data_IF_149539621547
#
_entry.id   IF_149539621547
#
_cell.length_a   1.000
_cell.length_b   1.000
_cell.length_c   1.000
_cell.angle_alpha   90.00
_cell.angle_beta   90.00
_cell.angle_gamma   90.00
#
_symmetry.space_group_name_H-M   'P 1'
#
loop_
_entity.id
_entity.type
_entity.pdbx_description
1 polymer ?
#
# COMPACT_ATOMS: atom_id res chain seq x y z
N UNK A 1 1.13 -25.46 -15.14
CA UNK A 1 1.74 -25.90 -13.36
C UNK A 1 1.32 -24.88 -12.54
N UNK A 2 1.17 -25.36 -11.16
CA UNK A 2 1.15 -24.36 -10.07
C UNK A 2 1.86 -24.46 -9.58
N UNK A 3 2.45 -22.90 -9.04
CA UNK A 3 3.74 -22.72 -8.25
C UNK A 3 3.90 -23.43 -7.06
N UNK A 4 5.32 -23.92 -6.67
CA UNK A 4 5.23 -24.81 -5.38
C UNK A 4 5.46 -23.66 -4.21
N UNK A 5 5.67 -22.14 -4.75
CA UNK A 5 6.05 -21.05 -3.98
C UNK A 5 4.86 -20.11 -3.99
N UNK A 6 4.58 -19.60 -2.63
CA UNK A 6 3.04 -18.85 -2.16
C UNK A 6 3.30 -18.13 -3.24
N UNK A 7 2.13 -16.72 -3.31
CA UNK A 7 1.85 -15.97 -3.98
C UNK A 7 3.05 -14.99 -4.37
N UNK A 8 3.57 -15.01 -5.74
CA UNK A 8 4.64 -14.36 -6.06
C UNK A 8 4.13 -12.49 -6.17
N UNK A 9 4.73 -12.00 -4.54
CA UNK A 9 4.37 -10.97 -4.75
C UNK A 9 5.18 -9.82 -6.03
N UNK A 10 4.45 -9.75 -6.99
CA UNK A 10 4.87 -8.63 -7.77
C UNK A 10 6.33 -7.65 -7.30
N UNK A 11 7.70 -8.25 -7.09
CA UNK A 11 8.41 -7.09 -6.81
C UNK A 11 8.23 -5.46 -6.96
N UNK A 12 7.18 -5.52 -7.83
CA UNK A 12 6.61 -3.99 -8.86
C UNK A 12 5.98 -3.47 -7.27
N UNK A 13 5.41 -3.92 -6.21
CA UNK A 13 4.53 -2.60 -5.77
C UNK A 13 4.99 -3.11 -3.94
N UNK A 14 4.56 -1.65 -3.41
CA UNK A 14 5.01 -2.06 -1.91
C UNK A 14 4.53 -1.16 -0.68
N UNK A 15 4.88 -1.14 0.32
CA UNK A 15 4.37 -0.39 0.95
C UNK A 15 5.19 0.81 1.57
N UNK A 16 5.00 2.04 1.28
CA UNK A 16 6.27 3.24 1.55
C UNK A 16 5.70 3.20 2.89
N UNK A 17 4.46 3.93 3.86
CA UNK A 17 4.20 4.10 5.28
C UNK A 17 2.63 3.74 5.51
N UNK A 18 2.87 3.99 6.55
CA UNK A 18 1.62 3.88 7.60
C UNK A 18 1.41 4.57 8.57
N UNK A 19 -0.01 5.02 8.88
CA UNK A 19 -0.54 6.19 9.70
C UNK A 19 -1.53 6.15 10.17
N UNK A 20 -1.63 6.27 11.68
CA UNK A 20 -3.23 6.55 11.85
C UNK A 20 -3.71 7.88 11.73
N UNK A 21 -3.17 8.78 11.47
CA UNK A 21 -3.14 10.10 11.04
C UNK A 21 -3.23 10.46 9.62
N UNK A 22 -4.58 10.57 8.89
CA UNK A 22 -4.47 11.57 7.88
C UNK A 22 -3.26 12.47 7.34
N UNK A 23 -3.00 13.30 7.96
CA UNK A 23 -2.04 14.66 7.61
C UNK A 23 -0.85 13.96 7.67
N UNK A 24 -0.43 12.56 8.16
CA UNK A 24 1.03 11.94 8.44
C UNK A 24 0.88 11.08 6.77
N UNK A 25 -0.23 10.61 7.08
CA UNK A 25 -0.30 9.42 5.54
C UNK A 25 -0.02 10.75 4.33
N UNK A 26 -0.65 11.95 4.07
CA UNK A 26 -0.63 13.00 3.52
C UNK A 26 0.59 13.49 3.29
N UNK A 27 1.22 13.58 4.21
CA UNK A 27 3.13 14.04 3.91
C UNK A 27 3.84 12.84 3.00
N UNK A 28 3.67 11.74 3.50
CA UNK A 28 4.39 10.50 3.39
C UNK A 28 3.94 10.60 2.10
N UNK A 29 3.01 10.25 1.28
CA UNK A 29 2.32 10.50 0.06
C UNK A 29 3.06 11.66 -0.77
N UNK A 30 2.54 12.75 -0.44
CA UNK A 30 3.62 14.08 -1.17
C UNK A 30 5.08 13.70 -1.25
N UNK A 31 5.63 13.07 -0.26
CA UNK A 31 7.04 12.26 -0.65
C UNK A 31 7.13 11.57 -1.61
N UNK A 32 6.39 10.00 -1.40
CA UNK A 32 6.78 9.06 -2.22
C UNK A 32 6.23 9.56 -3.42
N UNK A 33 5.59 10.32 -3.82
CA UNK A 33 5.19 10.76 -5.40
C UNK A 33 6.22 11.58 -5.73
N UNK A 34 7.68 12.29 -4.97
CA UNK A 34 8.42 13.07 -5.78
C UNK A 34 9.49 11.47 -5.66
N UNK A 35 9.47 10.71 -4.94
CA UNK A 35 10.67 10.10 -5.19
C UNK A 35 10.58 8.93 -6.39
N UNK A 36 9.58 8.71 -5.97
CA UNK A 36 9.22 7.40 -7.23
C UNK A 36 8.03 8.29 -8.40
N UNK A 37 8.25 9.31 -8.94
CA UNK A 37 7.79 10.21 -10.12
C UNK A 37 7.04 8.68 -11.28
N UNK A 38 7.71 8.03 -11.43
CA UNK A 38 7.59 7.21 -13.03
C UNK A 38 6.32 5.95 -11.64
N UNK A 39 6.52 6.02 -10.91
CA UNK A 39 5.14 4.43 -10.29
C UNK A 39 3.99 5.50 -9.81
N UNK A 40 3.14 4.83 -10.03
CA UNK A 40 1.69 5.12 -9.58
C UNK A 40 2.06 4.68 -7.93
N UNK A 41 1.84 5.69 -7.53
CA UNK A 41 1.73 6.43 -5.81
C UNK A 41 0.31 6.25 -5.46
N UNK A 42 -0.60 5.69 -4.69
CA UNK A 42 -2.04 5.37 -3.99
C UNK A 42 -1.81 5.75 -2.71
N UNK A 43 -2.20 6.34 -2.12
CA UNK A 43 -3.00 6.66 -0.30
C UNK A 43 -4.57 6.42 -0.33
N UNK A 44 -4.20 5.13 0.27
CA UNK A 44 -5.39 4.45 0.54
C UNK A 44 -6.09 4.32 2.23
N UNK A 45 -6.94 4.20 2.40
CA UNK A 45 -7.77 4.34 3.85
C UNK A 45 -8.22 2.82 4.21
N UNK A 46 -7.60 2.32 4.86
CA UNK A 46 -7.23 0.86 5.72
C UNK A 46 -8.91 0.46 6.13
N UNK A 47 -9.49 1.79 6.83
CA UNK A 47 -11.17 1.50 7.32
C UNK A 47 -12.49 1.57 5.88
N UNK A 48 -11.77 1.67 4.50
CA UNK A 48 -12.92 1.43 3.85
C UNK A 48 -12.38 -0.22 3.08
N UNK A 49 -13.47 -0.62 2.85
CA UNK A 49 -13.17 -2.36 3.19
C UNK A 49 -12.36 -2.38 1.60
N UNK A 50 -12.74 -1.87 0.23
CA UNK A 50 -12.66 -1.58 -0.90
C UNK A 50 -11.09 -1.91 -1.14
N UNK A 51 -10.80 -0.36 -0.09
CA UNK A 51 -9.19 0.38 -0.14
C UNK A 51 -8.31 -0.87 0.48
N UNK A 52 -8.92 -1.47 1.71
CA UNK A 52 -8.18 -1.95 2.16
C UNK A 52 -7.78 -3.86 1.60
N UNK A 53 -8.59 -4.03 0.38
CA UNK A 53 -8.73 -4.91 -0.51
C UNK A 53 -7.43 -4.79 -1.29
N UNK A 54 -7.41 -3.71 -1.88
CA UNK A 54 -6.17 -3.38 -2.89
C UNK A 54 -4.80 -3.31 -1.76
N UNK A 55 -4.85 -2.96 -0.49
CA UNK A 55 -4.12 -2.64 0.16
C UNK A 55 -3.05 -4.14 0.62
N UNK A 56 -4.48 -4.81 1.21
CA UNK A 56 -3.83 -6.48 1.48
C UNK A 56 -3.03 -6.97 0.11
N UNK A 57 -3.66 -6.84 -0.79
CA UNK A 57 -2.94 -7.87 -2.40
C UNK A 57 -1.62 -7.35 -2.39
N UNK A 58 -1.04 -6.30 -1.70
CA UNK A 58 0.32 -5.50 -1.78
C UNK A 58 1.08 -6.19 -0.46
N UNK A 59 0.68 -5.86 0.81
CA UNK A 59 1.24 -6.22 1.84
C UNK A 59 -0.33 -6.89 2.57
N UNK A 60 0.18 -8.25 2.85
CA UNK A 60 -0.60 -9.17 4.11
C UNK A 60 -0.88 -8.78 5.24
N UNK A 61 0.21 -8.12 5.71
CA UNK A 61 0.41 -7.84 7.05
C UNK A 61 -0.80 -5.96 7.51
N UNK A 62 -1.54 -5.34 6.33
CA UNK A 62 -2.47 -4.70 6.38
C UNK A 62 -3.63 -5.07 6.55
N UNK A 63 -3.50 -6.79 6.20
CA UNK A 63 -5.00 -7.41 6.54
C UNK A 63 -5.68 -6.84 8.22
N UNK A 64 -4.64 -7.40 8.68
CA UNK A 64 -4.82 -7.09 10.42
C UNK A 64 -4.66 -5.46 10.91
N UNK A 65 -4.91 -4.87 10.46
CA UNK A 65 -5.08 -3.67 10.66
C UNK A 65 -6.69 -2.85 10.05
N UNK A 66 -7.48 -2.92 10.98
CA UNK A 66 -9.19 -2.23 10.75
C UNK A 66 -9.15 -0.73 10.75
N UNK A 67 -8.35 -0.19 10.79
CA UNK A 67 -8.00 1.66 10.71
C UNK A 67 -6.71 2.03 10.16
N UNK A 68 -6.59 3.53 9.77
CA UNK A 68 -5.78 4.35 9.51
C UNK A 68 -5.62 4.06 7.85
N UNK A 69 -4.11 4.72 7.60
CA UNK A 69 -3.93 4.98 5.84
C UNK A 69 -2.29 4.05 5.54
N UNK A 70 -2.51 3.67 4.29
CA UNK A 70 -1.57 3.56 3.96
C UNK A 70 -1.04 3.94 2.47
N UNK A 71 0.26 4.07 2.69
CA UNK A 71 0.93 4.71 1.12
C UNK A 71 1.05 3.43 0.46
N UNK A 72 1.14 3.32 -0.80
CA UNK A 72 1.33 2.12 -1.67
C UNK A 72 2.08 2.95 -2.93
N UNK A 73 3.11 1.88 -3.20
CA UNK A 73 4.04 2.37 -4.90
C UNK A 73 3.34 1.00 -5.75
N UNK A 74 2.86 1.10 -6.74
CA UNK A 74 2.92 0.68 -7.57
C UNK A 74 3.64 0.62 -9.11
N UNK A 75 4.36 -0.16 -10.08
CA UNK A 75 5.02 -0.09 -11.04
C UNK A 75 4.08 -0.52 -12.50
#
# INVERSE_FOLDING_TARGET
>A
MKSALGPIILASSGVFHYSSDMKQASKAYNIAKKLYPDFKVSLVNLGNPEEKASAVDVDPDLGDLDSGYAVIIEA
#
